data_IF_136171056283
#
_entry.id   IF_136171056283
#
_cell.length_a   1.000
_cell.length_b   1.000
_cell.length_c   1.000
_cell.angle_alpha   90.00
_cell.angle_beta   90.00
_cell.angle_gamma   90.00
#
_symmetry.space_group_name_H-M   'P 1'
#
loop_
_entity.id
_entity.type
_entity.pdbx_description
1 polymer ?
#
# COMPACT_ATOMS: atom_id res chain seq x y z
N UNK A 1 -20.24 -10.37 -15.40
CA UNK A 1 -19.74 -9.79 -16.62
C UNK A 1 -19.67 -10.80 -17.78
N UNK A 2 -20.47 -10.32 -18.65
CA UNK A 2 -21.18 -11.33 -20.04
C UNK A 2 -20.12 -12.17 -20.67
N UNK A 3 -19.30 -11.84 -20.94
CA UNK A 3 -18.11 -12.28 -21.69
C UNK A 3 -17.39 -13.62 -20.99
N UNK A 4 -17.62 -13.96 -19.60
CA UNK A 4 -16.39 -14.47 -18.21
C UNK A 4 -17.37 -16.06 -17.72
N UNK A 5 -18.03 -16.08 -19.04
CA UNK A 5 -18.79 -17.45 -18.60
C UNK A 5 -18.23 -18.71 -18.44
N UNK A 6 -17.09 -18.60 -19.04
CA UNK A 6 -15.85 -20.15 -19.80
C UNK A 6 -14.79 -19.81 -18.80
N UNK A 7 -14.85 -18.75 -18.04
CA UNK A 7 -13.48 -18.64 -16.96
C UNK A 7 -13.46 -19.38 -15.98
N UNK A 8 -12.45 -19.97 -15.61
CA UNK A 8 -12.36 -21.00 -14.58
C UNK A 8 -12.32 -19.71 -13.17
N UNK A 9 -12.35 -20.75 -12.05
CA UNK A 9 -12.83 -19.83 -10.96
C UNK A 9 -12.28 -20.79 -9.42
N UNK A 10 -11.03 -20.21 -8.90
CA UNK A 10 -10.43 -20.48 -7.52
C UNK A 10 -10.89 -19.28 -6.62
N UNK A 11 -11.21 -20.35 -5.79
CA UNK A 11 -11.83 -19.64 -4.33
C UNK A 11 -11.11 -19.58 -2.89
N UNK A 12 -10.22 -18.95 -2.56
CA UNK A 12 -9.90 -18.82 -1.69
C UNK A 12 -9.73 -18.35 -0.47
N UNK A 13 -10.66 -18.06 0.83
CA UNK A 13 -11.29 -17.62 1.63
C UNK A 13 -12.07 -16.63 1.33
N UNK A 14 -12.25 -14.95 1.25
CA UNK A 14 -12.99 -14.53 0.46
C UNK A 14 -12.42 -13.70 -0.70
N UNK A 15 -11.33 -14.15 -1.24
CA UNK A 15 -10.74 -13.98 -2.55
C UNK A 15 -11.26 -15.01 -3.48
N UNK A 16 -12.07 -14.19 -4.77
CA UNK A 16 -12.34 -15.41 -5.83
C UNK A 16 -11.69 -14.66 -7.06
N UNK A 17 -10.75 -15.91 -7.41
CA UNK A 17 -9.94 -15.43 -8.75
C UNK A 17 -10.70 -16.02 -9.80
N UNK A 18 -10.98 -15.39 -10.86
CA UNK A 18 -11.50 -16.07 -12.44
C UNK A 18 -10.42 -15.60 -13.59
N UNK A 19 -10.10 -16.94 -13.80
CA UNK A 19 -9.03 -16.77 -14.92
C UNK A 19 -9.35 -18.02 -16.13
N UNK A 20 -8.34 -17.42 -17.34
CA UNK A 20 -9.04 -18.46 -18.40
C UNK A 20 -8.01 -19.54 -18.57
N UNK A 21 -7.08 -19.88 -18.37
CA UNK A 21 -6.11 -20.42 -18.96
C UNK A 21 -5.43 -21.85 -17.57
N UNK A 22 -4.90 -20.90 -16.60
CA UNK A 22 -3.74 -21.21 -15.63
C UNK A 22 -3.70 -21.08 -14.30
N UNK A 23 -3.62 -20.71 -13.31
CA UNK A 23 -3.00 -20.06 -12.24
C UNK A 23 -2.37 -20.84 -11.26
N UNK A 24 -1.64 -20.04 -11.02
CA UNK A 24 -0.08 -20.16 -9.78
C UNK A 24 -0.87 -20.65 -7.90
N UNK A 25 -1.55 -21.79 -8.25
CA UNK A 25 -1.90 -22.01 -6.69
C UNK A 25 -0.99 -21.82 -5.52
N UNK A 26 0.07 -21.53 -5.65
CA UNK A 26 0.89 -21.43 -4.37
C UNK A 26 0.87 -19.96 -4.23
N UNK A 27 0.91 -19.12 -5.11
CA UNK A 27 0.89 -17.81 -5.32
C UNK A 27 -0.60 -17.18 -4.80
N UNK A 28 -1.50 -17.78 -5.16
CA UNK A 28 -3.02 -17.37 -4.44
C UNK A 28 -2.85 -18.09 -3.44
N UNK A 29 -2.35 -19.06 -2.50
CA UNK A 29 -2.02 -19.45 -0.96
C UNK A 29 -1.02 -17.83 -0.92
N UNK A 30 -0.32 -18.23 -0.67
CA UNK A 30 0.25 -16.49 -0.48
C UNK A 30 -0.29 -15.04 -0.02
N UNK A 31 -0.88 -14.50 -1.57
CA UNK A 31 -1.94 -13.53 -1.26
C UNK A 31 -2.71 -13.64 -0.43
N UNK A 32 -3.29 -14.66 -0.21
CA UNK A 32 -4.86 -15.00 0.65
C UNK A 32 -3.88 -14.94 2.30
N UNK A 33 -2.83 -15.45 2.36
CA UNK A 33 -2.25 -15.83 3.59
C UNK A 33 -2.05 -14.29 4.26
N UNK A 34 -1.25 -13.11 3.10
CA UNK A 34 -0.88 -11.90 3.17
C UNK A 34 -2.52 -10.91 3.58
N UNK A 35 -3.33 -11.05 2.67
CA UNK A 35 -4.48 -10.40 2.70
C UNK A 35 -5.52 -10.72 4.06
N UNK A 36 -5.16 -12.19 4.67
CA UNK A 36 -6.30 -12.55 5.60
C UNK A 36 -5.33 -11.64 7.20
N UNK A 37 -3.98 -11.49 6.75
CA UNK A 37 -3.46 -10.73 7.93
C UNK A 37 -3.73 -9.47 7.75
N UNK A 38 -3.64 -8.26 6.75
CA UNK A 38 -4.01 -7.39 6.48
C UNK A 38 -5.45 -7.14 7.17
N UNK A 39 -6.43 -7.95 6.49
CA UNK A 39 -7.62 -7.69 7.04
C UNK A 39 -8.30 -8.01 8.89
N UNK A 40 -7.36 -8.89 9.36
CA UNK A 40 -7.35 -8.88 10.73
C UNK A 40 -6.76 -7.87 11.56
N UNK A 41 -5.92 -6.98 10.71
CA UNK A 41 -5.42 -5.37 11.20
C UNK A 41 -6.34 -4.57 11.37
N UNK A 42 -6.46 -4.12 9.95
CA UNK A 42 -7.81 -3.39 9.29
C UNK A 42 -9.01 -3.39 10.06
N UNK A 43 -9.16 -4.84 10.64
CA UNK A 43 -10.80 -5.48 10.74
C UNK A 43 -11.94 -5.03 9.82
N UNK A 44 -11.39 -5.45 8.10
CA UNK A 44 -12.06 -5.29 7.22
C UNK A 44 -13.11 -6.56 7.47
N UNK A 45 -14.48 -5.97 7.45
CA UNK A 45 -15.62 -6.89 7.58
C UNK A 45 -15.90 -8.17 6.68
N UNK A 46 -15.51 -9.36 6.32
CA UNK A 46 -15.72 -9.82 5.40
C UNK A 46 -16.30 -9.68 3.94
N UNK A 47 -15.72 -8.68 3.26
CA UNK A 47 -15.70 -8.19 2.02
C UNK A 47 -15.14 -9.58 1.26
N UNK A 48 -16.42 -9.55 0.03
CA UNK A 48 -15.66 -10.65 -0.98
C UNK A 48 -14.64 -9.69 -2.15
N UNK A 49 -13.84 -10.36 -2.64
CA UNK A 49 -13.19 -9.56 -3.51
C UNK A 49 -12.94 -10.47 -4.78
N UNK A 50 -13.47 -10.36 -5.92
CA UNK A 50 -13.08 -10.47 -7.32
C UNK A 50 -12.34 -10.32 -8.25
N UNK A 51 -11.37 -11.02 -8.45
CA UNK A 51 -10.32 -11.08 -9.20
C UNK A 51 -10.64 -11.96 -10.65
N UNK A 52 -10.24 -10.68 -11.71
CA UNK A 52 -10.18 -10.89 -12.80
C UNK A 52 -8.85 -10.61 -13.67
N UNK A 53 -8.58 -11.89 -14.01
CA UNK A 53 -7.11 -12.25 -14.01
C UNK A 53 -6.57 -11.98 -15.90
N UNK A 54 -6.93 -10.70 -16.55
CA UNK A 54 -6.57 -10.67 -17.93
C UNK A 54 -5.03 -10.92 -18.31
N UNK A 55 -5.26 -11.08 -19.74
CA UNK A 55 -3.60 -11.16 -19.87
C UNK A 55 -3.38 -9.71 -20.19
N UNK A 56 -3.75 -9.01 -20.63
CA UNK A 56 -3.32 -7.33 -20.67
C UNK A 56 -4.64 -6.50 -21.08
N UNK A 57 -4.15 -5.39 -21.30
CA UNK A 57 -4.98 -4.16 -20.80
C UNK A 57 -6.24 -3.58 -22.13
N UNK A 58 -6.00 -4.78 -23.01
CA UNK A 58 -7.22 -4.62 -24.40
C UNK A 58 -7.86 -5.27 -23.52
N UNK A 59 -8.05 -6.89 -22.94
CA UNK A 59 -8.72 -7.63 -22.62
C UNK A 59 -9.82 -7.29 -21.60
N UNK A 60 -9.02 -6.62 -20.20
CA UNK A 60 -9.35 -5.82 -19.56
C UNK A 60 -10.55 -4.36 -20.47
N UNK A 61 -9.60 -4.09 -20.93
CA UNK A 61 -11.07 -3.16 -21.73
C UNK A 61 -12.50 -3.68 -22.60
N UNK A 62 -12.39 -4.63 -22.90
CA UNK A 62 -13.17 -5.56 -23.40
C UNK A 62 -13.99 -5.77 -22.16
N UNK A 63 -13.29 -6.30 -21.30
CA UNK A 63 -14.16 -6.82 -20.03
C UNK A 63 -14.57 -5.71 -19.19
N UNK A 64 -14.57 -4.66 -18.68
CA UNK A 64 -15.30 -3.62 -18.18
C UNK A 64 -16.09 -2.88 -19.46
N UNK A 65 -16.53 -3.16 -20.88
CA UNK A 65 -16.82 -2.54 -21.91
C UNK A 65 -16.44 -0.91 -22.52
N UNK A 66 -15.11 -1.30 -22.20
CA UNK A 66 -14.19 0.41 -22.18
C UNK A 66 -13.07 0.27 -23.85
N UNK A 67 -13.35 -0.01 -24.53
CA UNK A 67 -12.73 0.27 -25.92
C UNK A 67 -10.97 1.21 -25.51
N UNK A 68 -9.77 0.28 -25.37
CA UNK A 68 -8.94 0.59 -25.17
C UNK A 68 -7.78 1.00 -26.70
N UNK A 69 -7.71 2.33 -26.86
CA UNK A 69 -6.40 2.19 -28.03
C UNK A 69 -5.05 2.63 -27.15
N UNK A 70 -4.01 1.67 -27.41
CA UNK A 70 -2.53 2.43 -26.67
C UNK A 70 -2.19 3.60 -27.40
N UNK A 71 -2.44 3.71 -28.27
CA UNK A 71 -2.12 5.15 -29.31
C UNK A 71 -2.59 6.31 -28.69
N UNK A 72 -3.40 6.64 -27.23
CA UNK A 72 -4.05 7.38 -26.61
C UNK A 72 -3.07 7.78 -25.74
N UNK A 73 -2.51 6.68 -24.95
CA UNK A 73 -1.86 7.07 -23.60
C UNK A 73 -0.34 6.12 -23.03
N UNK A 74 -0.13 5.21 -24.46
CA UNK A 74 1.38 4.37 -24.24
C UNK A 74 1.22 3.69 -23.40
N UNK A 75 -0.01 3.23 -22.87
CA UNK A 75 0.43 2.59 -21.26
C UNK A 75 -0.11 0.70 -21.84
N UNK A 76 0.61 -0.15 -21.77
CA UNK A 76 0.72 -1.03 -21.55
C UNK A 76 -0.20 -2.52 -20.76
N UNK A 77 0.03 -1.94 -19.52
CA UNK A 77 -0.61 -2.67 -18.41
C UNK A 77 -1.47 -1.34 -17.53
N UNK A 78 -2.89 -2.20 -17.02
CA UNK A 78 -3.72 -1.19 -15.65
C UNK A 78 -4.09 -2.49 -14.72
N UNK A 79 -4.89 -1.32 -13.99
CA UNK A 79 -5.68 -2.23 -13.05
C UNK A 79 -7.07 -1.33 -12.87
N UNK A 80 -8.28 -1.90 -12.73
CA UNK A 80 -9.45 -1.46 -12.74
C UNK A 80 -10.04 -2.24 -11.74
N UNK A 81 -10.43 -0.60 -10.65
CA UNK A 81 -11.66 -1.56 -9.63
C UNK A 81 -12.79 -0.99 -9.44
N UNK A 82 -14.18 -1.44 -8.53
CA UNK A 82 -15.17 -0.78 -8.40
C UNK A 82 -15.60 -1.22 -7.11
N UNK A 83 -16.04 -1.01 -6.06
CA UNK A 83 -16.55 -1.43 -4.94
C UNK A 83 -18.37 -1.84 -5.14
N UNK A 84 -18.94 -2.66 -4.53
CA UNK A 84 -20.40 -2.49 -5.14
C UNK A 84 -21.16 -3.52 -3.81
N UNK A 85 -21.35 -3.14 -2.54
CA UNK A 85 -21.92 -3.09 -1.21
C UNK A 85 -20.68 -3.99 -0.49
N UNK A 86 -20.80 -4.85 -0.61
CA UNK A 86 -20.12 -5.78 0.34
C UNK A 86 -18.63 -6.75 -0.61
N UNK A 87 -19.16 -6.22 -1.89
CA UNK A 87 -17.92 -6.83 -2.73
C UNK A 87 -17.05 -6.10 -3.36
N UNK A 88 -15.96 -6.20 -3.70
CA UNK A 88 -15.11 -5.76 -4.68
C UNK A 88 -14.80 -6.70 -5.81
N UNK A 89 -14.39 -5.60 -6.32
CA UNK A 89 -14.21 -6.16 -8.13
C UNK A 89 -12.82 -5.83 -8.46
N UNK A 90 -11.73 -6.31 -9.21
CA UNK A 90 -10.68 -5.97 -9.53
C UNK A 90 -10.36 -6.87 -10.97
N UNK A 91 -9.67 -5.88 -11.91
CA UNK A 91 -9.92 -6.51 -12.98
C UNK A 91 -8.38 -5.77 -13.13
N UNK A 92 -7.32 -7.28 -13.61
CA UNK A 92 -5.82 -6.96 -13.74
C UNK A 92 -5.90 -6.83 -15.61
N UNK A 93 -4.83 -6.19 -15.84
CA UNK A 93 -4.69 -6.33 -17.46
C UNK A 93 -2.83 -6.18 -17.56
N UNK A 94 -1.95 -6.79 -16.58
CA UNK A 94 -0.52 -6.90 -16.71
C UNK A 94 -0.04 -7.60 -16.86
N UNK A 95 -0.21 -8.24 -18.17
CA UNK A 95 0.59 -9.88 -18.41
C UNK A 95 0.74 -10.87 -17.28
N UNK A 96 -0.34 -10.82 -16.22
CA UNK A 96 0.28 -12.03 -14.81
C UNK A 96 -1.64 -12.60 -14.67
N UNK A 97 -1.96 -13.45 -15.97
CA UNK A 97 -3.27 -13.85 -15.94
C UNK A 97 -3.13 -15.27 -15.48
N UNK A 98 -2.34 -15.63 -15.07
CA UNK A 98 -1.73 -16.85 -14.05
C UNK A 98 -1.22 -16.47 -13.11
N UNK A 99 -1.53 -15.28 -12.41
CA UNK A 99 -1.31 -14.64 -10.80
C UNK A 99 0.20 -15.28 -10.36
N UNK A 100 1.50 -15.23 -10.86
CA UNK A 100 2.62 -15.54 -10.66
C UNK A 100 3.17 -14.39 -10.05
N UNK A 101 2.78 -13.16 -9.80
CA UNK A 101 3.49 -12.19 -8.53
C UNK A 101 1.78 -11.56 -8.28
N UNK A 102 2.53 -11.16 -7.40
CA UNK A 102 1.36 -9.69 -7.08
C UNK A 102 2.70 -8.74 -6.05
N UNK A 103 1.66 -7.02 -5.72
CA UNK A 103 2.52 -7.30 -5.04
C UNK A 103 1.94 -6.53 -3.47
N UNK A 104 2.82 -6.75 -2.37
CA UNK A 104 1.82 -6.80 -1.08
C UNK A 104 2.15 -5.15 -0.84
N UNK A 105 2.75 -4.41 -1.00
CA UNK A 105 2.45 -2.92 -1.26
C UNK A 105 0.80 -2.60 -1.68
N UNK A 106 1.00 -2.84 -2.69
CA UNK A 106 -0.06 -2.57 -3.14
C UNK A 106 -1.54 -3.14 -2.77
N UNK A 107 -1.02 -4.76 -2.11
CA UNK A 107 -2.09 -5.02 -1.64
C UNK A 107 -2.40 -4.94 -0.10
N UNK A 108 -1.72 -4.00 0.27
CA UNK A 108 -2.12 -2.95 1.49
C UNK A 108 -3.19 -2.04 1.23
N UNK A 109 -3.08 -0.82 0.14
CA UNK A 109 -3.64 -0.25 0.10
C UNK A 109 -5.14 -0.63 -0.42
N UNK A 110 -5.01 -1.73 -0.97
CA UNK A 110 -6.41 -2.33 -1.87
C UNK A 110 -6.97 -1.98 -0.60
N UNK A 111 -6.43 -3.70 0.47
CA UNK A 111 -7.17 -3.39 1.82
C UNK A 111 -7.78 -2.50 2.55
N UNK A 112 -6.84 -1.66 2.74
CA UNK A 112 -7.14 -0.15 3.57
C UNK A 112 -8.62 0.55 2.69
N UNK A 113 -8.74 0.29 1.13
CA UNK A 113 -9.86 1.15 0.66
C UNK A 113 -10.79 0.57 0.67
N UNK A 114 -10.75 -0.75 1.20
CA UNK A 114 -12.22 -1.22 2.18
C UNK A 114 -13.04 -0.74 3.04
N UNK A 115 -12.50 -0.05 3.77
CA UNK A 115 -12.40 -0.01 5.20
C UNK A 115 -11.99 1.71 5.43
N UNK A 116 -11.47 2.70 4.68
CA UNK A 116 -11.56 4.38 4.28
C UNK A 116 -11.25 4.42 2.98
N UNK A 117 -11.93 5.67 2.34
CA UNK A 117 -11.61 6.03 0.96
C UNK A 117 -10.06 6.85 0.62
N UNK A 118 -9.47 6.32 -0.28
CA UNK A 118 -8.24 6.84 0.00
C UNK A 118 -8.01 8.65 0.02
N UNK A 119 -9.12 9.30 -0.32
CA UNK A 119 -9.36 10.54 -0.32
C UNK A 119 -9.48 11.16 1.15
N UNK A 120 -10.06 10.17 2.13
CA UNK A 120 -9.77 10.95 3.27
C UNK A 120 -8.59 10.17 4.23
N UNK A 121 -7.66 9.23 3.64
CA UNK A 121 -6.73 8.60 4.70
C UNK A 121 -5.72 9.56 4.54
N UNK A 122 -4.77 9.84 5.50
CA UNK A 122 -3.36 10.51 5.36
C UNK A 122 -2.41 9.36 4.62
N UNK A 123 -2.12 10.38 3.50
CA UNK A 123 -1.72 9.57 2.57
C UNK A 123 0.01 8.90 2.97
N UNK A 124 0.66 10.29 3.80
CA UNK A 124 2.36 9.80 4.13
C UNK A 124 1.99 8.95 5.07
N UNK A 125 1.20 8.09 6.27
CA UNK A 125 0.75 7.22 7.09
C UNK A 125 0.75 5.98 6.03
N UNK A 126 -0.48 5.99 5.57
CA UNK A 126 -0.93 5.15 3.78
C UNK A 126 0.44 4.80 3.42
N UNK A 127 0.84 5.15 2.87
CA UNK A 127 2.61 5.15 2.57
C UNK A 127 3.28 4.29 3.24
N UNK A 128 3.84 4.62 4.43
CA UNK A 128 4.19 4.18 5.49
C UNK A 128 3.67 2.73 5.88
N UNK A 129 2.38 2.80 6.08
CA UNK A 129 2.32 1.28 6.62
C UNK A 129 2.49 0.86 5.22
N UNK A 130 2.01 1.02 3.66
CA UNK A 130 2.68 0.11 2.42
C UNK A 130 4.06 -0.64 2.63
N UNK A 131 5.01 0.66 2.65
CA UNK A 131 6.58 0.31 2.88
C UNK A 131 7.00 -0.66 4.11
N UNK A 132 6.04 -0.62 5.48
CA UNK A 132 6.76 -1.20 6.74
C UNK A 132 5.54 -2.80 6.28
N UNK A 133 4.85 -3.48 5.95
CA UNK A 133 4.14 -4.54 5.36
C UNK A 133 4.70 -4.75 4.24
N UNK A 134 4.65 -4.26 3.18
CA UNK A 134 4.65 -5.20 1.76
C UNK A 134 6.00 -4.74 1.01
N UNK A 135 6.88 -3.67 1.52
CA UNK A 135 7.78 -3.32 0.97
C UNK A 135 7.43 -1.98 -0.43
N UNK A 136 8.46 -1.97 -1.24
CA UNK A 136 7.93 -1.49 -2.58
C UNK A 136 8.46 -2.16 -3.68
N UNK A 137 7.69 -1.91 -4.62
CA UNK A 137 8.75 -2.06 -6.32
C UNK A 137 9.70 -3.43 -5.71
N UNK A 138 9.48 -4.61 -5.34
CA UNK A 138 9.98 -6.31 -4.74
C UNK A 138 10.42 -5.72 -4.03
N UNK A 139 11.12 -4.69 -3.37
CA UNK A 139 12.33 -4.59 -2.09
C UNK A 139 11.73 -4.73 -1.00
N UNK A 140 12.42 -5.42 -0.22
CA UNK A 140 11.78 -5.48 1.33
C UNK A 140 12.01 -4.13 2.10
N UNK A 141 11.20 -3.98 3.21
CA UNK A 141 11.34 -3.09 4.14
C UNK A 141 12.87 -3.20 4.28
N UNK A 142 13.60 -3.82 4.87
CA UNK A 142 14.54 -4.05 5.36
C UNK A 142 15.69 -3.14 4.15
N UNK A 143 15.44 -3.77 3.03
CA UNK A 143 16.65 -3.19 1.64
C UNK A 143 16.25 -1.96 1.62
N UNK A 144 14.58 -1.13 1.71
CA UNK A 144 14.44 0.06 1.49
C UNK A 144 14.97 1.06 2.32
N UNK A 145 14.87 0.47 3.63
CA UNK A 145 15.43 1.35 5.15
C UNK A 145 17.13 1.45 5.08
N UNK A 146 18.21 0.53 4.42
CA UNK A 146 19.17 0.46 3.95
C UNK A 146 19.40 1.29 3.00
N UNK A 147 19.24 1.43 2.04
CA UNK A 147 19.46 2.63 1.41
C UNK A 147 18.80 4.29 1.73
N UNK A 148 17.50 4.22 2.42
CA UNK A 148 17.14 5.64 3.45
C UNK A 148 18.33 5.89 4.24
N UNK A 149 18.76 4.90 4.86
CA UNK A 149 20.40 5.54 6.19
C UNK A 149 21.53 5.98 5.36
N UNK A 150 21.83 4.82 3.93
CA UNK A 150 22.96 5.67 3.49
C UNK A 150 22.83 6.85 2.56
N UNK A 151 21.66 7.02 2.08
CA UNK A 151 21.50 8.36 1.27
C UNK A 151 20.90 9.42 1.95
N UNK A 152 20.17 9.15 2.80
CA UNK A 152 19.67 10.49 3.47
C UNK A 152 19.72 10.33 5.05
N UNK A 153 19.79 9.72 5.43
CA UNK A 153 20.28 9.50 7.07
C UNK A 153 21.81 9.42 7.17
N UNK A 154 22.41 9.78 6.25
CA UNK A 154 24.18 9.65 6.67
C UNK A 154 24.22 10.97 6.69
N UNK A 155 23.48 12.01 6.06
CA UNK A 155 23.79 13.47 6.76
C UNK A 155 23.26 13.94 7.96
N UNK A 156 23.79 14.10 8.95
CA UNK A 156 23.04 14.11 10.50
C UNK A 156 22.47 15.55 10.82
N UNK A 157 22.84 16.42 9.66
CA UNK A 157 22.07 17.65 9.55
C UNK A 157 20.35 17.68 8.97
N UNK A 158 20.13 16.69 8.57
CA UNK A 158 19.22 16.60 7.94
C UNK A 158 17.47 16.80 8.95
N UNK A 159 16.65 17.79 8.59
CA UNK A 159 15.87 18.23 9.46
C UNK A 159 14.26 17.52 8.90
N UNK A 160 14.00 16.77 9.70
CA UNK A 160 12.88 15.55 9.49
C UNK A 160 11.53 16.31 8.88
N UNK A 161 11.70 17.98 10.06
CA UNK A 161 10.44 18.30 10.34
C UNK A 161 10.15 19.17 8.67
N UNK A 162 11.17 19.65 7.71
CA UNK A 162 10.89 19.95 6.71
C UNK A 162 10.95 18.88 5.24
N UNK A 163 11.42 17.59 5.61
CA UNK A 163 11.01 16.46 4.57
C UNK A 163 9.81 16.22 5.00
N UNK A 164 9.14 16.80 6.28
CA UNK A 164 7.36 15.83 5.90
C UNK A 164 6.69 17.05 4.91
N UNK A 165 7.36 18.60 5.21
CA UNK A 165 6.89 19.19 4.19
C UNK A 165 6.97 19.52 3.07
N UNK A 166 8.30 19.30 2.60
CA UNK A 166 8.81 18.83 1.42
C UNK A 166 9.47 17.77 0.88
N UNK A 167 8.79 16.52 0.53
CA UNK A 167 9.36 15.17 0.58
C UNK A 167 10.82 15.07 -0.09
N UNK A 168 11.31 14.16 0.20
CA UNK A 168 13.60 13.77 -0.23
C UNK A 168 12.59 13.07 -0.86
N UNK A 169 13.46 12.81 -2.19
CA UNK A 169 13.36 11.37 -2.70
C UNK A 169 14.97 10.68 -2.59
N UNK A 170 14.80 9.14 -2.77
CA UNK A 170 16.47 8.74 -2.55
C UNK A 170 16.44 6.89 -3.14
N UNK A 171 16.72 6.30 -3.94
CA UNK A 171 16.79 5.16 -4.84
C UNK A 171 17.10 3.58 -4.04
N UNK A 172 16.14 3.19 -4.28
CA UNK A 172 16.45 1.49 -3.87
C UNK A 172 16.61 0.83 -5.44
N UNK A 173 17.85 0.48 -5.64
CA UNK A 173 18.04 0.20 -7.27
C UNK A 173 17.88 1.16 -8.25
N UNK A 174 16.66 0.70 -9.29
CA UNK A 174 16.47 1.72 -10.13
C UNK A 174 15.48 2.57 -9.76
N UNK A 175 14.54 2.18 -8.71
CA UNK A 175 13.19 2.37 -8.17
C UNK A 175 13.27 3.73 -7.32
N UNK A 176 12.36 5.64 -7.68
CA UNK A 176 12.60 6.54 -6.26
C UNK A 176 11.81 5.66 -5.04
N UNK A 177 11.73 6.10 -4.34
CA UNK A 177 11.33 6.12 -2.92
C UNK A 177 11.00 7.67 -2.19
N UNK A 178 10.34 7.85 -1.07
CA UNK A 178 10.01 8.94 -0.72
C UNK A 178 10.86 9.18 0.76
N UNK A 179 11.27 9.94 1.42
CA UNK A 179 12.06 9.81 2.66
C UNK A 179 10.77 9.80 4.00
N UNK A 180 10.04 10.88 3.19
CA UNK A 180 8.85 11.03 4.79
C UNK A 180 7.80 9.74 4.80
N UNK A 181 7.74 8.73 4.20
CA UNK A 181 7.30 7.43 3.70
C UNK A 181 7.80 6.59 4.75
N UNK A 182 8.97 6.70 4.30
CA UNK A 182 10.35 5.58 5.64
C UNK A 182 10.26 6.29 7.12
N UNK A 183 10.07 7.38 7.59
CA UNK A 183 9.59 8.37 8.45
C UNK A 183 8.43 7.61 9.04
N UNK A 184 7.43 8.03 7.99
CA UNK A 184 5.83 7.31 8.83
C UNK A 184 6.05 5.82 8.52
N UNK A 185 6.84 5.10 7.99
CA UNK A 185 6.85 3.80 8.47
C UNK A 185 7.53 3.49 9.71
N UNK A 186 8.47 3.80 10.55
CA UNK A 186 8.90 4.37 11.80
C UNK A 186 7.70 4.43 12.72
N UNK A 187 7.19 5.34 12.68
CA UNK A 187 6.23 5.71 13.27
C UNK A 187 5.07 4.76 13.77
N UNK A 188 5.00 4.28 12.31
CA UNK A 188 3.36 3.44 12.53
C UNK A 188 4.20 2.22 13.13
N UNK A 189 5.68 1.58 13.10
CA UNK A 189 6.14 0.31 13.84
C UNK A 189 6.14 0.54 15.06
N UNK A 190 6.63 1.78 16.14
CA UNK A 190 6.58 1.93 17.05
C UNK A 190 5.62 2.29 17.54
N UNK A 191 4.31 2.89 17.07
CA UNK A 191 2.71 3.10 17.54
C UNK A 191 1.87 2.11 17.50
N UNK A 192 2.41 0.97 16.73
CA UNK A 192 2.00 -0.57 16.40
C UNK A 192 2.32 -1.22 17.41
N UNK A 193 4.20 -1.12 18.22
CA UNK A 193 4.41 -1.75 19.32
C UNK A 193 3.59 -1.28 20.50
N UNK A 194 3.33 0.16 20.87
CA UNK A 194 2.91 0.65 22.30
C UNK A 194 1.47 0.79 22.32
N UNK A 195 0.79 0.72 20.50
CA UNK A 195 -0.68 0.70 20.96
C UNK A 195 -1.63 0.03 20.57
N UNK A 196 -0.42 -0.93 19.62
CA UNK A 196 -1.54 -2.24 18.47
C UNK A 196 -2.12 -1.04 17.36
N UNK A 197 -2.90 -1.75 16.53
CA UNK A 197 -2.85 -1.02 15.44
C UNK A 197 -4.29 -0.17 15.66
N UNK A 198 -4.51 -0.46 16.73
CA UNK A 198 -6.11 0.73 16.73
C UNK A 198 -5.11 2.05 17.10
N UNK A 199 -3.87 2.79 17.48
CA UNK A 199 -3.38 3.77 17.51
C UNK A 199 -3.25 4.05 15.66
N UNK A 200 -2.35 3.03 15.31
CA UNK A 200 -2.30 3.26 13.64
C UNK A 200 -3.44 3.75 13.20
N UNK A 201 -4.60 3.40 13.23
CA UNK A 201 -5.46 3.45 12.62
C UNK A 201 -5.86 4.95 12.62
N UNK A 202 -6.04 5.46 14.45
CA UNK A 202 -6.05 6.96 14.55
C UNK A 202 -4.88 7.75 13.74
N UNK A 203 -3.65 7.67 13.42
CA UNK A 203 -2.93 8.01 12.75
C UNK A 203 -3.35 8.77 11.10
N UNK A 204 -3.79 7.09 10.55
CA UNK A 204 -4.33 6.64 9.14
C UNK A 204 -5.37 7.92 9.01
N UNK A 205 -6.14 7.93 10.13
CA UNK A 205 -7.76 8.69 9.66
C UNK A 205 -7.80 10.07 10.26
N UNK A 206 -6.83 10.52 10.50
CA UNK A 206 -6.75 12.09 10.66
C UNK A 206 -6.82 12.90 9.62
N UNK A 207 -7.54 12.22 8.50
CA UNK A 207 -7.80 13.43 7.53
C UNK A 207 -6.59 13.12 6.43
N UNK A 208 -7.19 13.90 5.01
CA UNK A 208 -5.71 13.81 3.69
C UNK A 208 -5.19 15.16 4.57
N UNK A 209 -3.63 14.85 4.11
CA UNK A 209 -2.27 15.51 4.19
C UNK A 209 -2.77 17.14 4.66
N UNK A 210 -2.20 18.00 5.35
CA UNK A 210 -2.94 19.23 5.76
C UNK A 210 -1.19 20.23 5.22
N UNK A 211 -0.54 21.18 4.88
CA UNK A 211 0.12 22.09 5.40
C UNK A 211 0.33 22.32 6.73
N UNK A 212 1.07 22.26 7.44
CA UNK A 212 1.21 22.50 9.01
C UNK A 212 1.34 21.22 9.43
N UNK A 213 0.23 20.39 9.02
CA UNK A 213 0.48 18.89 9.56
C UNK A 213 -0.18 19.08 11.24
N UNK A 214 -1.01 20.10 11.59
CA UNK A 214 -1.53 20.71 12.69
C UNK A 214 -2.11 19.15 13.63
N UNK A 215 -3.03 18.33 12.70
CA UNK A 215 -4.17 17.44 13.12
C UNK A 215 -2.58 16.23 13.56
N UNK A 216 -1.79 15.80 12.38
CA UNK A 216 -0.94 15.28 12.71
C UNK A 216 0.11 15.15 13.59
N UNK A 217 0.61 16.19 14.09
CA UNK A 217 1.42 16.32 15.71
C UNK A 217 0.67 15.74 16.67
N UNK A 218 -0.68 16.58 16.47
CA UNK A 218 -1.87 16.60 17.84
C UNK A 218 -1.82 15.15 18.08
N UNK A 219 -2.34 14.37 16.99
CA UNK A 219 -2.52 12.73 17.25
C UNK A 219 -1.08 12.33 17.18
N UNK A 220 -0.21 12.41 16.90
CA UNK A 220 1.43 11.54 17.31
C UNK A 220 1.64 11.91 18.63
N UNK A 221 1.66 13.54 19.31
CA UNK A 221 1.85 13.87 20.66
C UNK A 221 0.73 12.98 21.57
N UNK A 222 -0.50 12.43 21.36
CA UNK A 222 -1.30 11.68 21.90
C UNK A 222 -0.93 10.46 21.90
N UNK A 223 -0.32 9.79 20.70
CA UNK A 223 -0.31 8.31 21.13
C UNK A 223 1.12 8.11 21.25
N UNK A 224 2.02 8.67 21.48
CA UNK A 224 3.59 8.41 21.37
C UNK A 224 4.76 9.83 22.03
N UNK A 225 3.94 10.69 22.50
CA UNK A 225 4.90 12.40 23.10
C UNK A 225 5.70 12.36 22.46
N UNK A 226 5.60 12.31 21.04
CA UNK A 226 6.15 12.98 20.17
C UNK A 226 5.65 14.66 19.61
N UNK A 227 6.20 15.37 19.48
CA UNK A 227 5.78 16.90 19.26
C UNK A 227 6.52 17.19 17.92
N UNK A 228 5.96 18.31 18.04
CA UNK A 228 6.34 19.45 16.39
C UNK A 228 7.64 19.66 17.35
N UNK A 229 7.85 19.86 18.11
CA UNK A 229 9.31 20.81 18.88
C UNK A 229 10.57 19.56 18.71
N UNK A 230 10.01 18.20 19.53
CA UNK A 230 10.70 17.44 19.82
C UNK A 230 10.60 15.99 18.56
N UNK A 231 10.30 16.57 16.83
CA UNK A 231 10.43 15.47 16.15
C UNK A 231 11.45 15.22 15.64
N UNK A 232 12.25 16.50 15.29
CA UNK A 232 13.79 15.82 14.97
C UNK A 232 14.41 14.78 15.47
N UNK A 233 14.50 15.31 17.00
CA UNK A 233 15.42 14.38 18.13
C UNK A 233 14.89 12.98 18.00
N UNK A 234 13.65 13.17 18.04
CA UNK A 234 12.72 11.56 18.10
C UNK A 234 12.49 10.47 16.74
N UNK A 235 12.85 11.46 15.77
CA UNK A 235 12.70 10.93 13.94
C UNK A 235 14.76 10.31 14.33
N UNK A 236 15.29 10.68 14.80
CA UNK A 236 16.53 10.04 15.12
C UNK A 236 16.97 8.99 15.99
N UNK A 237 16.11 9.17 16.95
CA UNK A 237 16.11 8.01 17.89
C UNK A 237 15.90 6.81 17.22
N UNK A 238 14.41 6.77 16.81
CA UNK A 238 13.72 6.04 15.80
C UNK A 238 14.77 5.11 14.67
N UNK A 239 15.23 5.73 13.74
CA UNK A 239 16.50 5.35 12.72
C UNK A 239 17.35 4.76 13.45
N UNK A 240 18.29 5.52 14.63
CA UNK A 240 18.99 4.96 14.89
C UNK A 240 18.98 3.42 15.82
N UNK A 241 17.83 3.34 16.09
CA UNK A 241 16.93 2.42 17.08
C UNK A 241 16.96 0.99 15.94
N UNK A 242 16.75 1.31 14.59
CA UNK A 242 15.98 0.32 13.59
C UNK A 242 16.89 -0.82 13.33
N UNK A 243 16.74 -1.63 13.01
CA UNK A 243 18.07 -2.70 13.09
C UNK A 243 17.35 -3.24 11.50
#
# INVERSE_FOLDING_TARGET
MRNTKKWKVEKVGNNIFHYQNTINKDKVKEFNKLTSSFDNKLKTKNKITDYYLCDNIMELGKLIGVEYKSDYNGRSESVWSSSFGDRKLIVFGNNNSSFNEFDPHDLFHDRLSLVIPRSKVNKPVDEGCAYLYGGSWGFTWEEIFKAFKEQIASNKNTNWKEIKETPVSFKTGNFTNQADYIVNALLVKKIEKEKGFTGVWELLNIGPFEKGNEKYYQTLKKLTGITKANYNEKIWELIDNEK
#
